data_IF_185633366881
#
_entry.id   IF_185633366881
#
_cell.length_a   1.000
_cell.length_b   1.000
_cell.length_c   1.000
_cell.angle_alpha   90.00
_cell.angle_beta   90.00
_cell.angle_gamma   90.00
#
_symmetry.space_group_name_H-M   'P 1'
#
loop_
_entity.id
_entity.type
_entity.pdbx_description
1 polymer ?
#
# COMPACT_ATOMS: atom_id res chain seq x y z
N UNK A 1 -8.49 -18.01 -32.80
CA UNK A 1 -7.72 -17.59 -31.41
C UNK A 1 -8.34 -18.28 -30.61
N UNK A 2 -7.53 -18.64 -29.57
CA UNK A 2 -8.18 -19.67 -28.33
C UNK A 2 -8.32 -18.26 -27.14
N UNK A 3 -9.51 -17.84 -26.44
CA UNK A 3 -9.73 -16.81 -25.75
C UNK A 3 -8.94 -17.04 -24.21
N UNK A 4 -8.31 -18.54 -23.87
CA UNK A 4 -7.84 -18.72 -22.59
C UNK A 4 -6.70 -18.76 -22.38
N UNK A 5 -5.45 -18.17 -23.93
CA UNK A 5 -3.94 -18.30 -23.87
C UNK A 5 -3.61 -17.04 -23.12
N UNK A 6 -3.44 -16.95 -22.14
CA UNK A 6 -3.14 -15.81 -20.97
C UNK A 6 -1.67 -15.26 -21.60
N UNK A 7 -1.27 -13.95 -22.05
CA UNK A 7 -0.27 -13.75 -22.82
C UNK A 7 0.96 -13.37 -21.91
N UNK A 8 1.04 -13.96 -20.53
CA UNK A 8 1.72 -13.83 -19.27
C UNK A 8 2.44 -15.10 -19.39
N UNK A 9 3.86 -15.47 -19.22
CA UNK A 9 4.29 -16.75 -18.92
C UNK A 9 3.94 -16.64 -17.45
N UNK A 10 3.69 -17.81 -16.79
CA UNK A 10 3.63 -18.10 -15.20
C UNK A 10 4.69 -17.13 -14.56
N UNK A 11 5.91 -17.09 -14.68
CA UNK A 11 7.14 -16.42 -14.14
C UNK A 11 6.82 -14.85 -13.81
N UNK A 12 6.12 -14.24 -14.92
CA UNK A 12 6.03 -13.37 -15.18
C UNK A 12 4.65 -12.65 -14.18
N UNK A 13 3.85 -13.76 -14.38
CA UNK A 13 2.70 -13.33 -13.30
C UNK A 13 2.89 -13.30 -12.20
N UNK A 14 4.03 -14.50 -11.57
CA UNK A 14 4.59 -14.51 -9.69
C UNK A 14 5.68 -13.12 -9.83
N UNK A 15 6.05 -12.61 -10.70
CA UNK A 15 7.04 -11.63 -10.72
C UNK A 15 5.86 -10.54 -10.00
N UNK A 16 4.95 -10.43 -10.98
CA UNK A 16 4.28 -8.91 -10.93
C UNK A 16 3.15 -9.12 -9.69
N UNK A 17 3.08 -10.26 -9.21
CA UNK A 17 2.57 -10.30 -7.91
C UNK A 17 3.27 -9.94 -7.36
N UNK A 18 4.53 -10.32 -6.64
CA UNK A 18 5.36 -9.61 -5.73
C UNK A 18 5.76 -7.97 -5.81
N UNK A 19 5.85 -7.60 -7.20
CA UNK A 19 5.68 -6.31 -7.39
C UNK A 19 4.82 -5.37 -6.63
N UNK A 20 3.38 -5.83 -6.95
CA UNK A 20 2.21 -5.53 -6.67
C UNK A 20 2.03 -5.78 -4.88
N UNK A 21 2.29 -6.85 -4.56
CA UNK A 21 2.41 -7.29 -3.00
C UNK A 21 3.63 -5.58 -2.44
N UNK A 22 4.77 -5.97 -2.82
CA UNK A 22 5.83 -4.88 -2.15
C UNK A 22 5.14 -3.34 -2.51
N UNK A 23 4.38 -3.06 -3.59
CA UNK A 23 3.91 -1.74 -3.60
C UNK A 23 2.71 -1.49 -2.81
N UNK A 24 1.93 -2.31 -2.65
CA UNK A 24 1.09 -2.42 -1.30
C UNK A 24 1.24 -2.21 0.12
N UNK A 25 2.66 -2.43 0.35
CA UNK A 25 3.29 -2.32 1.57
C UNK A 25 3.77 -1.16 2.19
N UNK A 26 3.31 0.16 1.49
CA UNK A 26 3.48 1.50 1.66
C UNK A 26 2.53 2.73 0.78
N UNK A 27 1.21 1.43 1.18
CA UNK A 27 0.17 2.38 0.75
C UNK A 27 -0.75 2.38 2.03
N UNK A 28 -0.69 2.92 3.18
CA UNK A 28 -1.57 3.36 4.00
C UNK A 28 -1.47 4.67 4.63
N UNK A 29 -2.20 5.77 4.16
CA UNK A 29 -1.88 7.30 4.53
C UNK A 29 -2.95 6.66 5.74
N UNK A 30 -1.54 7.38 7.49
CA UNK A 30 -2.23 7.64 8.25
C UNK A 30 -2.54 8.81 8.74
N UNK A 31 -3.38 9.30 9.45
CA UNK A 31 -4.31 10.80 9.76
C UNK A 31 -4.46 10.27 11.25
N UNK A 32 -3.43 11.27 12.45
CA UNK A 32 -4.11 11.51 13.37
C UNK A 32 -5.21 12.41 13.80
N UNK A 33 -6.25 12.25 14.32
CA UNK A 33 -7.39 12.83 14.43
C UNK A 33 -7.33 14.15 15.75
N UNK A 34 -6.01 13.60 16.51
CA UNK A 34 -5.72 14.58 17.60
C UNK A 34 -4.69 15.68 17.27
N UNK A 35 -3.74 15.49 16.86
CA UNK A 35 -2.69 16.48 16.55
C UNK A 35 -2.47 16.72 14.90
N UNK A 36 -3.94 16.48 14.04
CA UNK A 36 -3.41 16.41 12.31
C UNK A 36 -2.72 15.56 11.40
N UNK A 37 -1.35 15.48 12.19
CA UNK A 37 -0.73 14.83 11.32
C UNK A 37 -0.78 13.94 10.41
N UNK A 38 -0.25 13.89 9.19
CA UNK A 38 -0.05 12.68 8.42
C UNK A 38 0.94 12.09 8.00
N UNK A 39 1.14 10.89 7.75
CA UNK A 39 2.21 9.61 7.52
C UNK A 39 2.01 8.42 6.56
N UNK A 40 3.02 8.04 6.26
CA UNK A 40 2.51 7.05 5.39
C UNK A 40 3.37 5.38 6.27
N UNK A 41 2.62 4.85 6.03
CA UNK A 41 2.90 3.32 6.75
C UNK A 41 2.68 2.24 6.21
N UNK A 42 3.21 0.72 6.60
CA UNK A 42 3.01 -0.14 6.29
C UNK A 42 1.92 -1.30 6.70
N UNK A 43 1.52 -0.99 8.17
CA UNK A 43 0.97 -1.48 8.71
C UNK A 43 -0.17 -0.17 9.30
N UNK A 44 -1.78 -0.70 9.91
CA UNK A 44 -2.32 -0.54 10.97
C UNK A 44 -2.37 0.03 12.33
N UNK A 45 -1.13 -0.43 13.01
CA UNK A 45 -0.55 -0.88 14.31
C UNK A 45 0.14 0.26 14.68
N UNK A 46 0.47 1.38 13.93
CA UNK A 46 1.18 2.05 14.70
C UNK A 46 0.63 3.52 15.38
N UNK A 47 0.79 3.74 16.48
CA UNK A 47 0.90 5.16 17.16
C UNK A 47 1.76 6.35 17.09
N UNK A 48 0.35 7.59 16.79
CA UNK A 48 1.07 8.69 16.33
C UNK A 48 2.48 9.44 17.27
N UNK A 49 3.38 9.51 17.11
CA UNK A 49 4.13 10.40 17.69
C UNK A 49 3.92 11.30 18.99
N UNK A 50 2.65 12.07 18.87
CA UNK A 50 1.86 12.87 20.07
C UNK A 50 1.11 12.08 21.43
N UNK A 51 1.12 9.96 20.66
CA UNK A 51 1.02 9.32 21.98
C UNK A 51 -0.36 9.04 21.61
N UNK A 52 -1.40 9.46 20.49
CA UNK A 52 -2.49 9.20 20.09
C UNK A 52 -2.95 7.67 19.63
N UNK A 53 -3.47 6.96 19.56
CA UNK A 53 -4.52 6.27 18.97
C UNK A 53 -5.54 6.15 17.92
N UNK A 54 -6.18 7.26 17.91
CA UNK A 54 -6.91 7.73 17.24
C UNK A 54 -6.72 7.83 15.57
N UNK A 55 -6.26 7.19 14.34
CA UNK A 55 -5.62 7.14 14.00
C UNK A 55 -6.53 6.84 12.46
N UNK A 56 -6.81 7.32 11.39
CA UNK A 56 -7.55 6.90 10.30
C UNK A 56 -6.61 6.58 9.50
N UNK A 57 -6.89 5.39 8.75
CA UNK A 57 -5.93 4.80 8.22
C UNK A 57 -7.03 4.28 6.55
N UNK A 58 -6.12 5.41 5.44
CA UNK A 58 -6.83 5.08 3.90
C UNK A 58 -5.83 4.48 3.71
N UNK A 59 -6.11 3.63 2.62
CA UNK A 59 -5.44 3.08 1.45
C UNK A 59 -5.26 3.93 0.10
N UNK A 60 -3.77 4.25 0.01
CA UNK A 60 -3.10 5.69 -0.84
C UNK A 60 -2.91 4.45 -1.61
N UNK A 61 -2.60 4.64 -3.37
CA UNK A 61 -1.59 4.34 -3.85
C UNK A 61 -0.18 5.50 -4.50
N UNK A 62 0.44 5.13 -4.09
CA UNK A 62 1.86 5.94 -3.68
C UNK A 62 2.10 5.57 -5.55
N UNK A 63 2.53 6.03 -6.50
CA UNK A 63 3.38 5.77 -7.97
C UNK A 63 4.43 6.99 -7.65
N UNK A 64 5.70 6.37 -8.08
CA UNK A 64 7.17 7.15 -8.08
C UNK A 64 6.75 8.24 -8.56
N UNK A 65 7.22 9.27 -8.66
CA UNK A 65 7.46 10.21 -9.69
C UNK A 65 7.84 10.33 -10.69
N UNK A 66 8.97 9.61 -10.38
CA UNK A 66 10.01 9.35 -11.70
C UNK A 66 10.69 7.52 -12.29
#
# INVERSE_FOLDING_TARGET
MNPNSSPFWPDDLEQWRKTLAVANYNNILCHCRECDREWVASTTEETCECGSQRIQYLPCWQFPDD
#
